data_IF_990415133029
#
_entry.id   IF_990415133029
#
_cell.length_a   1.000
_cell.length_b   1.000
_cell.length_c   1.000
_cell.angle_alpha   90.00
_cell.angle_beta   90.00
_cell.angle_gamma   90.00
#
_symmetry.space_group_name_H-M   'P 1'
#
loop_
_entity.id
_entity.type
_entity.pdbx_description
1 polymer ?
#
# COMPACT_ATOMS: atom_id res chain seq x y z
N UNK A 1 -3.30 25.71 2.48
CA UNK A 1 -2.85 24.44 2.62
C UNK A 1 -3.90 23.70 2.15
N UNK A 2 -5.35 23.89 1.93
CA UNK A 2 -6.29 23.34 1.23
C UNK A 2 -5.97 22.41 0.25
N UNK A 3 -5.27 23.29 -1.04
CA UNK A 3 -4.75 22.59 -2.35
C UNK A 3 -3.75 21.70 -2.27
N UNK A 4 -2.81 21.84 -1.15
CA UNK A 4 -1.62 20.39 -0.93
C UNK A 4 -2.42 19.76 -0.60
N UNK A 5 -3.67 19.70 0.42
CA UNK A 5 -4.27 18.39 1.02
C UNK A 5 -5.39 18.06 -0.29
N UNK A 6 -5.65 18.37 -1.01
CA UNK A 6 -6.23 18.34 -1.90
C UNK A 6 -5.39 17.53 -2.90
N UNK A 7 -4.13 17.91 -3.22
CA UNK A 7 -3.26 17.10 -4.57
C UNK A 7 -3.06 15.88 -3.56
N UNK A 8 -2.41 15.89 -2.12
CA UNK A 8 -2.25 14.50 -1.50
C UNK A 8 -3.54 13.62 -1.53
N UNK A 9 -4.44 14.13 -1.37
CA UNK A 9 -5.93 12.96 -1.85
C UNK A 9 -5.94 12.33 -3.38
N UNK A 10 -5.50 13.08 -3.90
CA UNK A 10 -6.01 12.64 -5.59
C UNK A 10 -4.53 11.88 -5.58
N UNK A 11 -3.56 11.96 -5.55
CA UNK A 11 -2.23 11.49 -5.43
C UNK A 11 -2.02 10.00 -4.67
N UNK A 12 -2.95 10.05 -3.52
CA UNK A 12 -3.24 9.13 -2.88
C UNK A 12 -3.99 7.90 -3.25
N UNK A 13 -5.21 8.17 -4.36
CA UNK A 13 -6.01 7.56 -5.24
C UNK A 13 -5.32 7.12 -6.06
N UNK A 14 -4.38 8.12 -6.91
CA UNK A 14 -3.63 7.12 -7.96
C UNK A 14 -2.53 6.72 -7.33
N UNK A 15 -1.87 6.35 -6.25
CA UNK A 15 -1.02 5.47 -5.73
C UNK A 15 -1.50 3.90 -5.53
N UNK A 16 -2.67 4.21 -4.56
CA UNK A 16 -3.45 2.88 -4.75
C UNK A 16 -4.44 2.27 -6.08
N UNK A 17 -4.94 2.93 -6.88
CA UNK A 17 -5.31 2.30 -7.91
C UNK A 17 -3.97 1.90 -9.02
N UNK A 18 -2.88 2.64 -8.85
CA UNK A 18 -1.75 2.26 -9.85
C UNK A 18 -1.23 0.57 -9.08
N UNK A 19 -0.94 0.45 -7.53
CA UNK A 19 -0.80 -0.43 -6.91
C UNK A 19 -1.11 -1.40 -7.30
N UNK A 20 -2.81 -1.47 -7.39
CA UNK A 20 -3.53 -2.54 -8.43
C UNK A 20 -3.67 -2.93 -9.58
N UNK A 21 -3.48 -2.27 -10.25
CA UNK A 21 -3.25 -2.71 -11.63
C UNK A 21 -1.81 -2.95 -11.94
N UNK A 22 -0.94 -3.01 -11.41
CA UNK A 22 0.45 -3.53 -10.86
C UNK A 22 0.42 -4.85 -10.32
N UNK A 23 -0.57 -4.98 -9.49
CA UNK A 23 -0.75 -6.05 -8.37
C UNK A 23 -1.14 -7.33 -8.92
N UNK A 24 -2.70 -7.05 -9.54
CA UNK A 24 -3.39 -7.94 -10.06
C UNK A 24 -2.84 -8.97 -11.49
N UNK A 25 -1.86 -8.08 -12.32
CA UNK A 25 -1.39 -9.16 -13.35
C UNK A 25 -0.40 -10.20 -12.88
N UNK A 26 0.31 -9.70 -11.80
CA UNK A 26 1.23 -10.60 -10.82
C UNK A 26 0.82 -11.66 -10.10
N UNK A 27 -0.38 -11.51 -9.83
CA UNK A 27 -0.95 -12.59 -9.12
C UNK A 27 -1.19 -13.77 -10.13
N UNK A 28 -1.06 -13.60 -11.20
CA UNK A 28 -1.00 -15.26 -12.57
C UNK A 28 0.16 -15.31 -12.57
N UNK A 29 1.68 -15.01 -12.18
CA UNK A 29 2.46 -15.31 -12.25
C UNK A 29 2.36 -16.64 -10.87
N UNK A 30 3.61 -17.82 -10.75
CA UNK A 30 3.42 -18.94 -10.32
C UNK A 30 4.80 -18.10 -9.01
N UNK A 31 5.30 -17.21 -9.16
CA UNK A 31 5.90 -16.33 -7.58
C UNK A 31 7.08 -17.92 -7.67
N UNK A 32 7.65 -18.30 -8.57
CA UNK A 32 8.57 -19.54 -8.27
C UNK A 32 9.80 -19.24 -9.06
N UNK A 33 10.23 -18.20 -9.70
CA UNK A 33 11.33 -16.79 -10.39
C UNK A 33 11.57 -15.96 -9.25
N UNK A 34 13.32 -16.15 -8.95
CA UNK A 34 13.83 -15.08 -7.98
C UNK A 34 13.31 -13.52 -8.60
N UNK A 35 13.29 -13.29 -9.81
CA UNK A 35 12.87 -12.08 -10.97
C UNK A 35 11.06 -12.20 -9.86
N UNK A 36 10.43 -12.83 -10.03
CA UNK A 36 8.56 -12.79 -9.71
C UNK A 36 8.71 -11.89 -8.02
N UNK A 37 9.88 -12.83 -7.18
CA UNK A 37 9.69 -12.27 -6.33
C UNK A 37 10.60 -10.86 -6.00
N UNK A 38 11.18 -10.92 -6.40
CA UNK A 38 12.20 -9.11 -6.41
C UNK A 38 11.30 -8.56 -6.83
N UNK A 39 10.63 -8.27 -8.21
CA UNK A 39 9.77 -7.43 -8.57
C UNK A 39 8.26 -7.29 -7.53
N UNK A 40 7.89 -7.78 -7.04
CA UNK A 40 6.67 -7.97 -6.32
C UNK A 40 6.76 -7.23 -4.76
N UNK A 41 7.82 -7.74 -4.45
CA UNK A 41 8.80 -7.07 -3.05
C UNK A 41 8.99 -5.73 -3.36
N UNK A 42 9.50 -5.36 -4.73
CA UNK A 42 9.94 -3.58 -5.18
C UNK A 42 8.58 -3.11 -5.30
N UNK A 43 7.69 -3.41 -5.63
CA UNK A 43 6.46 -3.21 -5.73
C UNK A 43 5.91 -2.47 -4.75
N UNK A 44 6.10 -3.46 -3.82
CA UNK A 44 5.10 -2.88 -2.41
C UNK A 44 6.03 -2.11 -1.77
N UNK A 45 6.95 -2.20 -1.60
CA UNK A 45 8.18 -1.51 -0.98
C UNK A 45 7.88 0.18 -1.70
N UNK A 46 7.82 0.51 -2.73
CA UNK A 46 7.77 1.87 -3.84
C UNK A 46 6.44 2.09 -3.23
N UNK A 47 5.41 1.21 -3.47
CA UNK A 47 4.09 1.60 -2.98
C UNK A 47 3.86 2.21 -1.28
N UNK A 48 4.09 1.45 -0.47
CA UNK A 48 4.42 1.00 0.89
C UNK A 48 5.09 3.15 1.19
N UNK A 49 6.09 3.32 0.79
CA UNK A 49 6.80 4.33 1.05
C UNK A 49 6.20 5.48 0.30
N UNK A 50 5.25 5.38 -1.04
CA UNK A 50 4.57 6.56 -1.47
C UNK A 50 3.44 6.82 -1.00
N UNK A 51 2.77 6.10 -0.28
CA UNK A 51 1.18 6.27 0.31
C UNK A 51 2.07 6.68 1.60
N UNK A 52 2.73 6.04 2.66
CA UNK A 52 3.30 6.72 3.77
C UNK A 52 3.83 8.26 3.20
N UNK A 53 4.48 8.64 2.58
CA UNK A 53 4.89 9.81 2.39
C UNK A 53 3.64 10.96 2.22
N UNK A 54 2.78 10.23 1.40
CA UNK A 54 1.93 11.16 0.64
C UNK A 54 0.49 11.55 1.85
N UNK A 55 0.20 10.24 2.52
CA UNK A 55 -0.91 10.20 3.54
C UNK A 55 -0.35 11.45 4.59
N UNK A 56 1.46 11.09 5.27
CA UNK A 56 2.08 12.10 5.87
C UNK A 56 1.41 13.81 5.96
N UNK A 57 2.01 13.66 4.24
CA UNK A 57 1.78 15.36 4.19
C UNK A 57 0.42 15.73 3.54
N UNK A 58 -0.55 14.84 3.76
CA UNK A 58 -1.89 14.93 3.74
C UNK A 58 -2.28 14.90 4.65
N UNK A 59 -1.90 14.74 6.23
CA UNK A 59 -2.44 14.63 7.53
C UNK A 59 -2.38 16.01 8.02
N UNK A 60 -1.09 16.67 7.70
CA UNK A 60 -0.42 17.94 8.38
C UNK A 60 -1.26 18.91 7.74
N UNK A 61 -1.57 18.50 6.36
CA UNK A 61 -2.46 19.82 5.21
C UNK A 61 -3.54 20.23 5.93
N UNK A 62 -4.21 18.87 5.82
CA UNK A 62 -5.50 18.92 6.30
C UNK A 62 -6.25 19.40 8.30
N UNK A 63 -4.41 18.74 8.94
CA UNK A 63 -4.86 19.73 10.57
C UNK A 63 -4.66 20.93 9.99
N UNK A 64 -3.78 21.72 9.27
CA UNK A 64 -3.23 23.30 9.58
C UNK A 64 -4.79 23.82 8.67
N UNK A 65 -5.78 22.99 8.23
CA UNK A 65 -6.97 23.45 7.11
C UNK A 65 -7.76 23.45 8.09
N UNK A 66 -7.98 23.01 9.20
CA UNK A 66 -8.67 22.56 10.05
C UNK A 66 -9.75 21.88 10.19
N UNK A 67 -9.27 20.78 9.34
CA UNK A 67 -10.30 19.15 8.99
C UNK A 67 -9.83 18.45 9.83
N UNK A 68 -9.94 18.01 11.22
CA UNK A 68 -9.02 17.37 11.97
C UNK A 68 -9.41 15.69 11.82
N UNK A 69 -10.80 15.34 11.89
CA UNK A 69 -10.82 14.37 11.19
C UNK A 69 -10.61 13.39 10.35
N UNK A 70 -10.21 14.43 9.07
CA UNK A 70 -10.16 14.22 7.38
C UNK A 70 -8.06 13.66 8.04
N UNK A 71 -8.32 14.65 8.35
CA UNK A 71 -6.39 14.32 9.17
C UNK A 71 -5.95 13.14 10.00
N UNK A 72 -6.78 13.13 11.05
CA UNK A 72 -6.65 11.91 11.28
C UNK A 72 -6.93 10.38 10.75
N UNK A 73 -7.65 10.28 9.50
CA UNK A 73 -7.80 9.31 8.72
C UNK A 73 -6.50 9.31 7.76
N UNK A 74 -5.77 10.27 7.36
CA UNK A 74 -4.68 10.35 6.43
C UNK A 74 -3.89 10.15 7.07
N UNK A 75 -2.87 10.25 8.52
CA UNK A 75 -2.30 9.73 9.86
C UNK A 75 -2.86 7.91 10.31
N UNK A 76 -4.05 7.74 9.92
CA UNK A 76 -4.24 6.36 10.02
C UNK A 76 -3.44 5.73 8.74
N UNK A 77 -3.42 5.86 7.47
CA UNK A 77 -3.31 6.03 6.62
C UNK A 77 -1.70 5.31 6.26
N UNK A 78 -1.24 6.67 6.86
CA UNK A 78 0.38 6.78 6.64
C UNK A 78 1.10 5.61 7.99
N UNK A 79 0.20 5.53 9.00
CA UNK A 79 0.48 4.73 9.66
C UNK A 79 0.84 3.30 9.73
N UNK A 80 -0.24 2.69 8.52
CA UNK A 80 -0.67 1.18 7.96
C UNK A 80 0.52 1.15 7.03
N UNK A 81 0.71 2.45 6.11
CA UNK A 81 1.64 2.70 5.34
C UNK A 81 3.41 2.00 5.68
N UNK A 82 3.27 2.66 6.65
CA UNK A 82 4.80 2.31 7.80
C UNK A 82 4.51 1.16 7.79
N UNK A 83 3.45 0.66 8.63
CA UNK A 83 3.92 -1.08 9.26
C UNK A 83 3.43 -2.02 7.92
N UNK A 84 3.11 -1.61 6.62
CA UNK A 84 3.10 -2.80 5.66
C UNK A 84 4.73 -2.39 4.92
N UNK A 85 5.40 -1.43 5.61
CA UNK A 85 6.73 -1.46 4.45
C UNK A 85 7.34 -1.87 6.00
N UNK A 86 7.11 -1.87 6.76
CA UNK A 86 8.02 -2.24 8.22
C UNK A 86 7.87 -4.24 8.71
N UNK A 87 6.76 -4.26 8.39
CA UNK A 87 5.99 -5.83 8.68
C UNK A 87 5.91 -6.76 7.27
N UNK A 88 5.38 -5.92 6.00
CA UNK A 88 5.05 -6.94 5.24
C UNK A 88 6.30 -7.08 4.01
N UNK A 89 6.65 -6.01 3.49
CA UNK A 89 8.06 -5.79 3.01
C UNK A 89 9.06 -6.64 3.80
N UNK A 90 9.48 -6.46 5.03
CA UNK A 90 9.99 -7.53 5.71
C UNK A 90 10.08 -8.85 6.00
N UNK A 91 8.64 -9.45 5.84
CA UNK A 91 8.43 -10.47 5.80
C UNK A 91 8.63 -11.67 4.48
N UNK A 92 8.23 -10.49 3.10
CA UNK A 92 8.74 -10.87 2.12
C UNK A 92 10.33 -11.63 2.23
N UNK A 93 11.01 -10.35 2.34
CA UNK A 93 12.09 -10.30 2.46
C UNK A 93 12.82 -12.00 2.85
N UNK A 94 12.22 -12.05 4.44
CA UNK A 94 12.89 -13.00 5.15
C UNK A 94 12.67 -14.53 4.15
N UNK A 95 11.37 -14.80 4.09
CA UNK A 95 10.31 -15.47 2.95
C UNK A 95 11.53 -15.53 1.76
N UNK A 96 11.88 -14.79 0.95
CA UNK A 96 12.79 -15.05 -0.08
C UNK A 96 14.12 -15.64 -0.40
N UNK A 97 14.33 -14.86 1.06
CA UNK A 97 16.29 -15.64 1.22
C UNK A 97 15.97 -16.48 1.70
N UNK A 98 15.28 -17.12 1.84
CA UNK A 98 15.07 -18.80 2.28
C UNK A 98 14.10 -19.96 1.13
N UNK A 99 13.89 -18.84 -0.19
CA UNK A 99 13.07 -19.52 -1.36
C UNK A 99 14.39 -20.10 -2.09
N UNK A 100 13.97 -21.26 -2.57
CA UNK A 100 14.12 -22.06 -3.70
C UNK A 100 12.92 -22.25 -4.74
N UNK A 101 13.70 -23.01 -6.39
CA UNK A 101 12.34 -22.99 -6.79
C UNK A 101 11.72 -23.99 -7.05
N UNK A 102 11.88 -25.02 -6.01
CA UNK A 102 11.83 -26.40 -5.57
C UNK A 102 10.78 -26.42 -3.94
N UNK A 103 10.95 -25.09 -3.38
CA UNK A 103 10.40 -24.95 -2.38
C UNK A 103 8.86 -24.15 -2.41
N UNK A 104 8.08 -25.42 -2.41
CA UNK A 104 6.58 -25.31 -2.41
C UNK A 104 5.66 -24.03 -1.44
N UNK A 105 6.28 -24.74 -0.50
CA UNK A 105 6.17 -24.29 1.03
C UNK A 105 5.98 -22.99 1.14
N UNK A 106 7.61 -22.12 0.69
CA UNK A 106 7.80 -20.55 0.72
C UNK A 106 7.25 -20.25 -0.42
N UNK A 107 7.12 -20.49 -1.75
CA UNK A 107 6.57 -20.04 -3.09
C UNK A 107 5.10 -19.36 -2.03
N UNK A 108 4.15 -20.44 -1.89
CA UNK A 108 3.07 -20.30 -1.28
C UNK A 108 2.89 -19.08 -0.09
N UNK A 109 3.62 -19.52 0.49
CA UNK A 109 3.52 -18.18 1.57
C UNK A 109 3.77 -17.04 1.04
N UNK A 110 5.33 -16.77 0.17
CA UNK A 110 5.63 -15.66 -0.63
C UNK A 110 3.64 -15.20 -0.89
N UNK A 111 3.17 -16.36 -1.97
CA UNK A 111 1.92 -15.89 -2.56
C UNK A 111 1.03 -15.46 -1.40
N UNK A 112 0.96 -15.60 -0.07
CA UNK A 112 -0.23 -15.38 0.66
C UNK A 112 0.29 -14.01 1.50
N UNK A 113 1.03 -13.56 1.11
CA UNK A 113 1.95 -12.35 1.72
C UNK A 113 1.27 -11.20 0.27
N UNK A 114 1.61 -11.34 -0.46
CA UNK A 114 1.18 -10.86 -1.89
C UNK A 114 -0.29 -10.51 -1.78
N UNK A 115 -1.36 -11.67 -1.61
CA UNK A 115 -2.62 -11.61 -1.95
C UNK A 115 -2.89 -10.76 -0.42
N UNK A 116 -2.42 -11.14 0.59
CA UNK A 116 -2.74 -10.05 1.76
C UNK A 116 -2.47 -8.95 2.05
N UNK A 117 -1.29 -8.24 1.12
CA UNK A 117 -1.14 -6.99 0.66
C UNK A 117 -2.47 -6.51 -0.31
N UNK A 118 -2.34 -6.79 -0.83
CA UNK A 118 -3.75 -6.57 -1.80
C UNK A 118 -4.89 -6.51 -1.24
N UNK A 119 -5.50 -7.37 -0.61
CA UNK A 119 -6.69 -7.01 0.41
C UNK A 119 -6.52 -5.91 1.16
N UNK A 120 -5.77 -5.84 1.58
CA UNK A 120 -5.52 -4.55 2.59
C UNK A 120 -5.26 -2.97 2.07
N UNK A 121 -5.10 -3.94 0.44
CA UNK A 121 -5.19 -1.94 -0.45
C UNK A 121 -6.48 -1.92 -0.72
N UNK A 122 -7.03 -3.37 -1.31
CA UNK A 122 -8.95 -2.86 -1.71
C UNK A 122 -9.40 -2.71 -0.49
N UNK A 123 -9.22 -2.98 0.90
CA UNK A 123 -9.99 -2.18 1.78
C UNK A 123 -9.74 -0.98 1.91
N UNK A 124 -8.30 -0.41 2.10
CA UNK A 124 -8.27 0.82 1.84
C UNK A 124 -8.52 1.70 1.09
N UNK A 125 -8.78 1.13 0.05
CA UNK A 125 -9.09 1.85 -1.26
C UNK A 125 -10.68 2.31 -1.04
N UNK A 126 -11.17 1.05 -0.95
CA UNK A 126 -13.10 1.16 -1.16
C UNK A 126 -13.14 1.89 0.44
N UNK A 127 -12.89 1.91 1.81
CA UNK A 127 -13.05 2.57 2.77
C UNK A 127 -12.33 4.06 2.13
N UNK A 128 -11.50 4.63 1.98
CA UNK A 128 -11.20 5.77 1.22
C UNK A 128 -12.66 7.00 0.09
N UNK A 129 -12.94 5.73 -0.37
CA UNK A 129 -13.79 6.08 -1.68
C UNK A 129 -15.04 6.52 -1.12
N UNK A 130 -15.54 5.51 0.19
CA UNK A 130 -16.65 5.70 1.02
C UNK A 130 -15.88 6.81 1.67
N UNK A 131 -15.48 7.23 2.68
CA UNK A 131 -14.90 8.47 3.07
C UNK A 131 -15.19 9.74 2.57
N UNK A 132 -14.69 9.56 0.98
CA UNK A 132 -14.57 10.50 0.07
C UNK A 132 -16.11 11.21 -0.20
N UNK A 133 -17.05 10.20 -0.37
CA UNK A 133 -18.08 10.46 -0.83
C UNK A 133 -19.28 11.18 0.84
N UNK A 134 -18.56 11.18 2.25
CA UNK A 134 -18.86 11.81 3.49
C UNK A 134 -18.24 13.10 3.79
N UNK A 135 -17.53 13.45 2.53
CA UNK A 135 -17.29 14.95 2.91
C UNK A 135 -17.53 15.74 1.97
N UNK A 136 -18.74 16.63 2.77
CA UNK A 136 -18.97 18.11 2.14
C UNK A 136 -17.69 18.87 1.87
N UNK A 137 -17.66 19.61 0.99
CA UNK A 137 -16.42 20.30 0.68
C UNK A 137 -17.10 21.70 1.07
#
# INVERSE_FOLDING_TARGET
MLVVALISTVALLVWMGFFMMGSLPLLVLKHDTPLDSRFIRGLFNVYCTAVMITAAIGAVSYALAGRPLIALAFACVATLGLAGRCWLVSRMDLVRSTMTADDSSAIQRFRRLHITGMLINVALLAGYCFGMTQVSL
#
